data_IF_718841055376
#
_entry.id   IF_718841055376
#
_cell.length_a   1.000
_cell.length_b   1.000
_cell.length_c   1.000
_cell.angle_alpha   90.00
_cell.angle_beta   90.00
_cell.angle_gamma   90.00
#
_symmetry.space_group_name_H-M   'P 1'
#
loop_
_entity.id
_entity.type
_entity.pdbx_description
1 polymer ?
#
# COMPACT_ATOMS: atom_id res chain seq x y z
N UNK A 1 -13.01 -3.56 -5.23
CA UNK A 1 -12.07 -2.74 -4.08
C UNK A 1 -11.93 -3.97 -2.99
N UNK A 2 -10.43 -4.12 -2.82
CA UNK A 2 -9.73 -5.46 -1.75
C UNK A 2 -9.03 -3.79 -1.18
N UNK A 3 -8.89 -4.50 0.38
CA UNK A 3 -8.09 -3.89 1.34
C UNK A 3 -7.64 -4.56 2.21
N UNK A 4 -5.76 -4.81 2.54
CA UNK A 4 -5.16 -5.41 3.10
C UNK A 4 -4.32 -4.63 4.63
N UNK A 5 -4.14 -4.66 5.07
CA UNK A 5 -3.44 -4.23 6.10
C UNK A 5 -2.80 -4.97 7.17
N UNK A 6 -1.50 -4.54 7.54
CA UNK A 6 -0.30 -5.05 7.95
C UNK A 6 1.21 -4.14 8.67
N UNK A 7 1.65 -4.71 9.42
CA UNK A 7 2.73 -4.03 9.91
C UNK A 7 4.01 -4.22 9.34
N UNK A 8 4.80 -3.24 8.90
CA UNK A 8 6.25 -3.17 8.01
C UNK A 8 6.87 -2.09 9.08
N UNK A 9 8.30 -2.26 9.51
CA UNK A 9 9.12 -1.62 10.49
C UNK A 9 8.36 -0.61 11.16
N UNK A 10 7.24 -0.96 12.16
CA UNK A 10 6.91 -0.20 13.04
C UNK A 10 5.90 1.06 12.41
N UNK A 11 5.87 0.91 11.34
CA UNK A 11 4.51 1.03 10.68
C UNK A 11 2.63 0.58 10.11
N UNK A 12 2.20 0.91 10.23
CA UNK A 12 0.74 0.37 9.59
C UNK A 12 0.71 0.70 8.62
N UNK A 13 0.80 -0.40 7.32
CA UNK A 13 0.47 -0.13 5.83
C UNK A 13 -0.78 -0.51 5.52
N UNK A 14 -1.68 -0.21 4.99
CA UNK A 14 -2.71 -0.18 4.25
C UNK A 14 -2.95 -0.01 2.98
N UNK A 15 -2.66 -1.29 2.05
CA UNK A 15 -3.06 -1.38 0.78
C UNK A 15 -4.43 -1.50 0.20
N UNK A 16 -5.01 -0.84 -0.58
CA UNK A 16 -5.87 -0.77 -1.54
C UNK A 16 -5.84 -1.03 -2.95
N UNK A 17 -6.12 -1.85 -3.40
CA UNK A 17 -6.66 -2.35 -4.86
C UNK A 17 -7.85 -2.39 -5.69
N UNK A 18 -8.40 -1.46 -6.15
CA UNK A 18 -9.65 -0.86 -6.94
C UNK A 18 -9.51 -2.15 -8.13
N UNK A 19 -10.62 -2.23 -8.80
CA UNK A 19 -10.82 -2.80 -10.18
C UNK A 19 -11.91 -2.09 -10.78
N UNK A 20 -11.52 -1.04 -12.00
CA UNK A 20 -12.60 -0.64 -12.63
C UNK A 20 -13.24 -1.43 -13.42
N UNK A 21 -14.09 -1.10 -13.84
CA UNK A 21 -15.17 -2.25 -14.69
C UNK A 21 -14.46 -2.28 -16.24
N UNK A 22 -13.68 -1.81 -16.68
CA UNK A 22 -12.69 -1.79 -18.38
C UNK A 22 -11.91 -2.53 -17.57
N UNK A 23 -11.79 -3.48 -16.40
CA UNK A 23 -10.75 -4.43 -16.20
C UNK A 23 -9.27 -4.02 -16.08
N UNK A 24 -9.03 -3.05 -15.32
CA UNK A 24 -7.89 -2.09 -14.95
C UNK A 24 -7.82 -2.12 -13.85
N UNK A 25 -6.88 -2.43 -12.89
CA UNK A 25 -6.40 -2.35 -11.62
C UNK A 25 -5.28 -1.46 -11.23
N UNK A 26 -6.25 -0.76 -10.18
CA UNK A 26 -5.56 0.38 -9.60
C UNK A 26 -5.17 0.19 -8.32
N UNK A 27 -4.15 0.58 -8.00
CA UNK A 27 -3.82 0.72 -6.14
C UNK A 27 -3.62 1.67 -5.66
N UNK A 28 -3.32 1.61 -4.07
CA UNK A 28 -3.41 2.33 -3.22
C UNK A 28 -2.51 1.75 -1.99
N UNK A 29 -1.51 2.33 -1.31
CA UNK A 29 -1.35 2.35 -0.59
C UNK A 29 -0.87 3.54 0.86
N UNK A 30 -1.40 3.09 2.07
CA UNK A 30 -1.19 4.75 3.19
C UNK A 30 -0.66 3.61 4.19
N UNK A 31 0.26 4.46 4.77
CA UNK A 31 1.52 4.23 5.78
C UNK A 31 0.67 5.35 6.70
N UNK A 32 0.23 4.63 8.15
CA UNK A 32 0.26 5.54 9.29
C UNK A 32 -1.24 5.87 9.15
N UNK A 33 -2.39 5.64 8.51
CA UNK A 33 -3.66 6.26 7.92
C UNK A 33 -3.40 7.80 7.50
N UNK A 34 -2.89 8.74 8.89
CA UNK A 34 -2.70 10.08 8.41
C UNK A 34 -1.22 10.61 8.14
N UNK A 35 -0.14 9.60 7.57
CA UNK A 35 1.45 10.03 7.58
C UNK A 35 1.77 9.87 5.83
N UNK A 36 1.41 9.41 5.57
CA UNK A 36 1.61 9.17 3.61
C UNK A 36 0.62 7.88 2.63
N UNK A 37 -0.05 8.60 2.10
CA UNK A 37 -1.14 8.06 1.03
C UNK A 37 0.04 8.25 -0.46
N UNK A 38 -0.06 7.15 -1.40
CA UNK A 38 0.59 6.70 -2.74
C UNK A 38 -0.34 6.13 -3.26
N UNK A 39 -0.63 6.96 -4.38
CA UNK A 39 -1.54 6.23 -5.36
C UNK A 39 -1.04 5.94 -6.67
N UNK A 40 -0.99 4.86 -7.21
CA UNK A 40 -0.44 4.47 -8.77
C UNK A 40 -1.64 5.24 -9.86
N UNK A 41 -0.80 6.08 -10.22
CA UNK A 41 -1.62 6.64 -11.69
C UNK A 41 -1.60 6.13 -12.92
N UNK A 42 -0.92 5.23 -12.61
CA UNK A 42 -1.10 3.90 -14.15
C UNK A 42 -1.48 2.67 -13.79
N UNK A 43 -3.17 2.15 -13.80
CA UNK A 43 -3.61 1.13 -14.21
C UNK A 43 -2.91 -0.20 -14.64
N UNK A 44 -3.32 -1.18 -13.97
CA UNK A 44 -2.41 -2.36 -14.12
C UNK A 44 -3.36 -3.37 -14.72
N UNK A 45 -3.18 -4.36 -15.93
CA UNK A 45 -3.63 -5.28 -16.29
C UNK A 45 -4.22 -6.64 -15.82
N UNK A 46 -3.81 -6.48 -14.22
CA UNK A 46 -4.29 -8.09 -13.29
C UNK A 46 -4.16 -7.35 -11.59
N UNK A 47 -4.57 -7.33 -11.13
CA UNK A 47 -5.10 -7.79 -9.94
C UNK A 47 -4.22 -7.71 -8.95
N UNK A 48 -3.29 -9.23 -9.16
CA UNK A 48 -2.32 -9.73 -8.59
C UNK A 48 -0.91 -8.86 -9.09
N UNK A 49 -0.72 -8.18 -10.64
CA UNK A 49 0.21 -7.47 -10.69
C UNK A 49 -0.06 -6.00 -9.87
N UNK A 50 -1.43 -5.24 -9.45
CA UNK A 50 -1.30 -4.22 -8.79
C UNK A 50 -0.92 -4.47 -7.05
N UNK A 51 -1.30 -5.92 -6.57
CA UNK A 51 -0.83 -6.03 -5.43
C UNK A 51 0.47 -6.22 -5.10
N UNK A 52 1.21 -6.76 -5.59
CA UNK A 52 2.50 -7.27 -6.02
C UNK A 52 3.20 -5.82 -5.66
N UNK A 53 2.73 -4.89 -6.82
CA UNK A 53 3.56 -3.66 -6.73
C UNK A 53 3.25 -2.73 -5.73
N UNK A 54 2.08 -2.50 -5.10
CA UNK A 54 1.72 -1.84 -4.49
C UNK A 54 2.37 -2.51 -2.64
N UNK A 55 2.42 -4.05 -2.57
CA UNK A 55 3.10 -4.26 -1.37
C UNK A 55 4.61 -3.93 -1.54
N UNK A 56 5.52 -4.54 -3.03
CA UNK A 56 6.72 -3.90 -3.45
C UNK A 56 7.12 -2.07 -2.35
N UNK A 57 5.98 -1.26 -3.25
CA UNK A 57 6.24 0.07 -3.08
C UNK A 57 6.31 0.67 -1.38
N UNK A 58 5.33 0.00 -1.39
CA UNK A 58 4.63 -0.15 0.60
C UNK A 58 6.08 -0.35 1.29
N UNK A 59 6.43 -1.30 0.92
CA UNK A 59 7.55 -2.36 1.57
C UNK A 59 8.68 -1.36 1.76
N UNK A 60 9.16 -1.26 0.19
CA UNK A 60 10.32 0.00 0.03
C UNK A 60 9.90 1.44 0.88
N UNK A 61 8.56 2.04 0.78
CA UNK A 61 8.76 3.62 1.51
C UNK A 61 8.59 3.01 3.12
N UNK A 62 7.94 1.80 3.89
CA UNK A 62 8.38 1.90 5.57
C UNK A 62 9.28 1.34 5.76
N UNK A 63 10.54 0.65 4.84
CA UNK A 63 11.73 0.48 5.46
C UNK A 63 12.71 1.51 5.09
N UNK A 64 12.43 2.81 4.10
CA UNK A 64 13.04 3.95 4.31
C UNK A 64 12.66 4.52 5.00
N UNK A 65 11.44 5.11 5.60
CA UNK A 65 11.29 5.69 6.84
C UNK A 65 12.09 5.04 8.34
N UNK A 66 12.39 6.00 9.00
CA UNK A 66 13.03 5.38 10.59
C UNK A 66 11.73 4.38 11.17
N UNK A 67 12.00 3.49 11.94
CA UNK A 67 11.58 2.86 12.51
C UNK A 67 10.26 3.39 12.81
N UNK A 68 9.09 3.00 13.20
CA UNK A 68 8.00 3.92 13.55
C UNK A 68 7.83 3.61 15.05
N UNK A 69 6.87 4.12 15.33
CA UNK A 69 6.53 4.34 17.43
C UNK A 69 5.56 3.63 17.47
N UNK A 70 5.74 2.29 16.78
CA UNK A 70 5.23 0.99 17.23
C UNK A 70 5.55 -0.12 18.47
N UNK A 71 6.72 0.92 19.20
CA UNK A 71 7.44 0.21 20.30
C UNK A 71 7.08 1.53 21.49
N UNK A 72 5.83 1.61 21.63
CA UNK A 72 5.13 2.79 22.85
C UNK A 72 3.79 1.72 23.87
N UNK A 73 3.72 0.95 23.92
CA UNK A 73 2.76 0.05 25.37
C UNK A 73 3.87 -0.43 26.06
#
# INVERSE_FOLDING_TARGET
>A
MSTETYVRNGHRVEITIDHDPTGQCTWSYTIDADGFTEMRDRPLESADAAREAATTHANAKADALPPGDEAGA
#
